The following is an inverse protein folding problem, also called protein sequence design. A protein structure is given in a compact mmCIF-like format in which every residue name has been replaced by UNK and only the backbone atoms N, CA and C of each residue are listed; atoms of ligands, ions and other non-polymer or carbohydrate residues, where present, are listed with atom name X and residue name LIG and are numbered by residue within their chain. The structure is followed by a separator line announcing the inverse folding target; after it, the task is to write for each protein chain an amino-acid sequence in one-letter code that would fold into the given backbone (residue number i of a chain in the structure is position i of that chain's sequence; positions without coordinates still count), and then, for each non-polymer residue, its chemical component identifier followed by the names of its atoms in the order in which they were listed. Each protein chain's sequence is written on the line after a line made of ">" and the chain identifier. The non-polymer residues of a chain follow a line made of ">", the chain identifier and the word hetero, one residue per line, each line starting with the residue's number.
data_IF_466003770823
#
_entry.id   IF_466003770823
#
_cell.length_a   1.000
_cell.length_b   1.000
_cell.length_c   1.000
_cell.angle_alpha   90.00
_cell.angle_beta   90.00
_cell.angle_gamma   90.00
#
_symmetry.space_group_name_H-M   'P 1'
#
loop_
_entity.id
_entity.type
_entity.pdbx_description
1 polymer ?
#
# COMPACT_ATOMS: atom_id res chain seq x y z
N UNK A 1 -22.31 -13.75 -16.18
CA UNK A 1 -22.54 -14.50 -17.08
C UNK A 1 -23.38 -13.85 -17.87
N UNK A 2 -24.21 -13.20 -17.58
CA UNK A 2 -25.51 -12.14 -18.01
C UNK A 2 -24.52 -10.98 -18.66
N UNK A 3 -24.06 -10.79 -19.94
CA UNK A 3 -24.03 -9.85 -20.38
C UNK A 3 -24.09 -7.96 -20.22
N UNK A 4 -25.66 -7.81 -20.07
CA UNK A 4 -26.32 -6.72 -19.81
C UNK A 4 -25.95 -6.60 -18.40
N UNK A 5 -26.07 -6.93 -17.49
CA UNK A 5 -25.54 -7.43 -15.85
C UNK A 5 -24.27 -7.04 -16.06
N UNK A 6 -23.27 -7.42 -16.84
CA UNK A 6 -21.57 -6.88 -16.77
C UNK A 6 -21.66 -5.79 -17.52
N UNK A 7 -22.23 -5.21 -18.58
CA UNK A 7 -21.95 -4.04 -18.53
C UNK A 7 -22.60 -3.15 -17.95
N UNK A 8 -23.75 -2.92 -17.41
CA UNK A 8 -24.24 -2.10 -16.17
C UNK A 8 -23.11 -2.18 -15.41
N UNK A 9 -22.92 -3.32 -14.53
CA UNK A 9 -21.55 -3.29 -13.46
C UNK A 9 -20.45 -2.52 -13.91
N UNK A 10 -19.96 -2.70 -15.29
CA UNK A 10 -18.89 -1.80 -15.97
C UNK A 10 -19.37 -0.14 -16.00
N UNK A 11 -20.41 -0.03 -16.59
CA UNK A 11 -20.64 1.27 -16.45
C UNK A 11 -20.76 1.77 -14.93
N UNK A 12 -20.94 1.40 -14.15
CA UNK A 12 -20.98 1.95 -12.94
C UNK A 12 -19.89 2.44 -12.02
N UNK A 13 -18.90 1.35 -12.73
CA UNK A 13 -17.23 1.26 -11.86
C UNK A 13 -16.64 2.84 -12.98
N UNK A 14 -17.16 2.73 -14.41
CA UNK A 14 -16.51 3.76 -15.25
C UNK A 14 -17.12 5.01 -14.76
N UNK A 15 -18.31 4.96 -14.69
CA UNK A 15 -18.84 6.34 -14.14
C UNK A 15 -18.56 6.89 -12.87
N UNK A 16 -17.97 6.53 -11.94
CA UNK A 16 -17.27 6.26 -10.80
C UNK A 16 -15.60 7.17 -11.04
N UNK A 17 -15.30 6.62 -12.25
CA UNK A 17 -13.74 7.07 -12.26
C UNK A 17 -13.54 8.15 -12.86
N UNK A 18 -14.73 8.32 -14.12
CA UNK A 18 -15.02 9.56 -14.71
C UNK A 18 -15.37 11.08 -14.08
N UNK A 19 -16.45 10.61 -12.87
CA UNK A 19 -16.87 11.65 -11.92
C UNK A 19 -16.05 11.92 -11.06
N UNK A 20 -15.51 11.23 -10.10
CA UNK A 20 -14.81 11.29 -8.92
C UNK A 20 -13.27 11.26 -9.43
N UNK A 21 -12.34 12.63 -8.58
CA UNK A 21 -11.00 12.39 -8.15
C UNK A 21 -10.74 11.17 -7.26
N UNK A 22 -10.35 9.91 -7.63
CA UNK A 22 -10.41 8.79 -7.15
C UNK A 22 -8.65 8.07 -7.30
N UNK A 23 -8.46 7.68 -6.60
CA UNK A 23 -6.87 7.43 -6.62
C UNK A 23 -6.79 5.97 -7.09
N UNK A 24 -7.64 5.06 -6.85
CA UNK A 24 -8.11 3.34 -6.91
C UNK A 24 -9.42 3.15 -6.87
N UNK A 25 -9.74 1.96 -7.71
CA UNK A 25 -11.12 1.32 -7.61
C UNK A 25 -10.84 -0.07 -7.06
N UNK A 26 -11.41 -0.55 -5.87
CA UNK A 26 -11.00 -1.79 -4.98
C UNK A 26 -12.14 -2.74 -5.56
N UNK A 27 -11.63 -4.04 -5.96
CA UNK A 27 -13.20 -5.59 -5.76
C UNK A 27 -12.63 -6.07 -4.76
N UNK A 28 -13.34 -6.67 -3.87
CA UNK A 28 -13.30 -7.58 -3.14
C UNK A 28 -14.05 -9.38 -3.77
N UNK A 29 -13.83 -10.37 -2.93
CA UNK A 29 -13.53 -11.52 -3.52
C UNK A 29 -14.68 -12.16 -4.25
N UNK A 30 -15.83 -11.29 -3.70
CA UNK A 30 -17.45 -11.98 -4.33
C UNK A 30 -17.43 -12.20 -5.66
N UNK A 31 -17.15 -12.94 -6.43
CA UNK A 31 -17.28 -13.02 -7.67
C UNK A 31 -18.44 -13.98 -8.41
N UNK A 32 -18.30 -14.94 -7.70
CA UNK A 32 -19.68 -15.83 -7.34
C UNK A 32 -19.84 -15.90 -5.86
N UNK A 33 -21.36 -16.09 -5.41
CA UNK A 33 -21.73 -16.54 -4.17
C UNK A 33 -20.76 -17.57 -3.36
N UNK A 34 -20.37 -17.19 -2.45
CA UNK A 34 -19.75 -18.12 -1.07
C UNK A 34 -21.47 -19.03 -0.88
N UNK A 35 -20.99 -20.15 -0.84
CA UNK A 35 -22.09 -21.91 -0.79
C UNK A 35 -22.06 -22.57 -1.12
N UNK A 36 -23.37 -23.45 -1.17
CA UNK A 36 -22.96 -24.91 -2.18
C UNK A 36 -24.67 -24.32 -3.09
N UNK A 37 -24.78 -23.85 -3.57
CA UNK A 37 -26.17 -23.18 -4.15
C UNK A 37 -25.70 -22.85 -5.88
N UNK A 38 -27.28 -23.77 -6.81
CA UNK A 38 -26.75 -23.31 -7.82
C UNK A 38 -26.98 -22.60 -7.99
N UNK A 39 -25.85 -21.57 -8.77
CA UNK A 39 -26.20 -20.23 -9.43
C UNK A 39 -27.19 -20.36 -10.38
N UNK A 40 -28.31 -19.60 -10.39
CA UNK A 40 -29.31 -19.76 -11.13
C UNK A 40 -29.02 -19.07 -12.72
N UNK A 41 -28.26 -19.33 -13.55
CA UNK A 41 -27.89 -18.97 -14.63
C UNK A 41 -27.94 -20.57 -15.96
N UNK A 42 -28.66 -20.64 -15.57
CA UNK A 42 -29.22 -22.12 -16.60
C UNK A 42 -29.80 -21.18 -18.19
N UNK A 43 -30.60 -20.24 -18.08
CA UNK A 43 -31.26 -19.70 -19.24
C UNK A 43 -29.82 -19.27 -20.37
N UNK A 44 -29.01 -18.86 -19.30
CA UNK A 44 -27.41 -17.84 -19.91
C UNK A 44 -26.64 -18.93 -20.83
N UNK A 45 -26.70 -20.21 -19.57
CA UNK A 45 -25.96 -21.38 -20.12
C UNK A 45 -26.28 -22.03 -21.19
N UNK A 46 -27.92 -22.16 -21.48
CA UNK A 46 -28.39 -22.43 -22.47
C UNK A 46 -28.52 -21.83 -23.59
N UNK A 47 -28.28 -20.65 -23.61
CA UNK A 47 -28.01 -19.48 -24.45
C UNK A 47 -26.64 -19.97 -25.22
N UNK A 48 -25.60 -19.73 -24.53
CA UNK A 48 -24.10 -20.07 -25.01
C UNK A 48 -24.10 -21.27 -25.58
N UNK A 49 -24.58 -22.13 -25.33
CA UNK A 49 -24.66 -23.99 -25.57
C UNK A 49 -25.36 -23.65 -27.30
N UNK A 50 -26.15 -22.85 -27.30
CA UNK A 50 -27.01 -23.36 -28.81
C UNK A 50 -25.79 -22.36 -29.56
N UNK A 51 -25.62 -21.27 -29.00
CA UNK A 51 -24.64 -20.47 -29.91
C UNK A 51 -23.32 -21.11 -30.34
N UNK A 52 -22.89 -22.27 -30.03
CA UNK A 52 -22.05 -23.49 -30.60
C UNK A 52 -20.77 -22.93 -29.32
N UNK A 53 -21.04 -22.34 -28.20
CA UNK A 53 -19.76 -22.76 -27.17
C UNK A 53 -19.43 -23.66 -26.66
N UNK A 54 -17.97 -23.71 -26.08
CA UNK A 54 -17.51 -25.04 -26.45
C UNK A 54 -16.70 -25.31 -24.87
N UNK A 55 -16.72 -24.20 -23.96
CA UNK A 55 -16.33 -24.35 -22.76
C UNK A 55 -17.06 -25.60 -21.65
N UNK A 56 -16.98 -25.87 -20.88
CA UNK A 56 -17.46 -26.36 -19.59
C UNK A 56 -18.09 -25.18 -19.09
N UNK A 57 -19.57 -25.46 -18.36
CA UNK A 57 -19.77 -24.49 -17.44
C UNK A 57 -19.32 -24.18 -16.08
N UNK A 58 -18.40 -24.07 -15.73
CA UNK A 58 -17.57 -23.65 -14.88
C UNK A 58 -16.22 -23.18 -15.43
N UNK A 59 -15.85 -23.60 -16.74
CA UNK A 59 -14.70 -22.58 -17.03
C UNK A 59 -15.35 -21.54 -18.23
N UNK A 60 -16.83 -21.50 -18.27
CA UNK A 60 -17.77 -20.60 -18.89
C UNK A 60 -18.08 -19.29 -18.15
N UNK A 61 -17.54 -19.95 -16.44
CA UNK A 61 -18.34 -18.77 -15.86
C UNK A 61 -17.20 -18.33 -15.39
N UNK A 62 -15.57 -18.98 -15.13
CA UNK A 62 -14.63 -18.23 -14.99
C UNK A 62 -14.48 -17.02 -16.58
N UNK A 63 -14.17 -17.40 -17.13
CA UNK A 63 -14.03 -16.74 -18.64
C UNK A 63 -14.77 -15.45 -18.51
N UNK A 64 -16.50 -15.78 -18.38
CA UNK A 64 -17.15 -14.43 -18.10
C UNK A 64 -16.35 -13.81 -17.04
N UNK A 65 -16.03 -13.94 -15.76
CA UNK A 65 -15.27 -13.32 -14.46
C UNK A 65 -13.94 -12.48 -15.27
N UNK A 66 -12.94 -13.64 -15.87
CA UNK A 66 -11.60 -13.02 -16.44
C UNK A 66 -12.04 -12.00 -17.37
N UNK A 67 -12.95 -12.13 -18.02
CA UNK A 67 -13.30 -10.89 -19.15
C UNK A 67 -13.56 -9.70 -18.44
N UNK A 68 -14.54 -9.72 -17.77
CA UNK A 68 -14.82 -8.45 -17.01
C UNK A 68 -13.77 -8.04 -16.19
N UNK A 69 -13.11 -8.81 -15.46
CA UNK A 69 -11.97 -8.25 -14.79
C UNK A 69 -10.76 -7.05 -15.75
N UNK A 70 -10.29 -7.88 -17.15
CA UNK A 70 -9.67 -7.24 -17.95
C UNK A 70 -10.30 -5.97 -18.42
N UNK A 71 -11.16 -6.41 -18.84
CA UNK A 71 -12.23 -4.78 -19.24
C UNK A 71 -12.40 -4.33 -18.78
N UNK A 72 -12.41 -4.08 -17.16
CA UNK A 72 -12.46 -2.80 -15.96
C UNK A 72 -11.13 -2.71 -16.07
N UNK A 73 -9.93 -3.29 -16.01
CA UNK A 73 -8.53 -2.75 -15.91
C UNK A 73 -7.89 -2.28 -16.96
N UNK A 74 -8.47 -2.80 -18.45
CA UNK A 74 -8.31 -2.22 -19.63
C UNK A 74 -9.20 -0.94 -19.80
N UNK A 75 -10.32 -0.28 -19.58
CA UNK A 75 -10.90 0.51 -19.60
C UNK A 75 -11.06 1.70 -18.37
N UNK A 76 -10.28 1.53 -17.21
CA UNK A 76 -9.61 2.47 -16.28
C UNK A 76 -8.68 2.93 -16.74
N UNK A 77 -7.45 1.73 -17.08
CA UNK A 77 -6.49 2.14 -17.91
C UNK A 77 -6.36 3.14 -19.28
N UNK A 78 -7.71 3.11 -20.11
CA UNK A 78 -7.96 4.08 -21.04
C UNK A 78 -8.38 5.30 -20.57
N UNK A 79 -8.99 5.51 -19.15
CA UNK A 79 -10.03 6.66 -18.96
C UNK A 79 -8.97 7.80 -18.26
N UNK A 80 -8.06 6.96 -17.33
CA UNK A 80 -7.24 7.84 -16.45
C UNK A 80 -6.38 6.88 -16.07
N UNK A 81 -5.37 6.98 -16.15
CA UNK A 81 -4.24 5.82 -16.82
C UNK A 81 -3.56 5.85 -14.92
N UNK A 82 -3.48 6.95 -14.18
CA UNK A 82 -2.95 6.82 -12.59
C UNK A 82 -4.12 6.13 -11.94
N UNK A 83 -5.16 5.86 -12.08
CA UNK A 83 -6.15 5.26 -11.36
C UNK A 83 -6.12 3.86 -11.19
N UNK A 84 -5.62 3.36 -9.66
CA UNK A 84 -5.03 2.15 -9.46
C UNK A 84 -6.69 1.03 -9.42
N UNK A 85 -6.39 -0.21 -9.87
CA UNK A 85 -7.32 -1.31 -9.71
C UNK A 85 -6.79 -2.22 -9.30
N UNK A 86 -7.07 -2.42 -8.00
CA UNK A 86 -6.71 -3.60 -7.32
C UNK A 86 -8.09 -4.85 -6.81
N UNK A 87 -7.53 -6.15 -5.96
CA UNK A 87 -8.34 -6.79 -5.59
C UNK A 87 -8.21 -7.36 -4.76
N UNK A 88 -9.24 -7.63 -3.57
CA UNK A 88 -8.76 -8.58 -2.51
C UNK A 88 -9.87 -10.16 -2.86
N UNK A 89 -8.80 -10.75 -3.23
CA UNK A 89 -9.13 -12.22 -3.64
C UNK A 89 -9.25 -12.91 -2.46
N UNK A 90 -9.87 -14.52 -2.40
CA UNK A 90 -9.61 -15.07 -0.97
C UNK A 90 -8.16 -15.55 -0.95
N UNK A 91 -7.25 -15.31 0.40
CA UNK A 91 -6.04 -15.85 0.13
C UNK A 91 -5.19 -17.07 -0.34
N UNK A 92 -5.92 -18.01 -0.33
CA UNK A 92 -5.37 -19.61 -1.04
C UNK A 92 -6.31 -19.62 -2.57
N UNK A 93 -4.60 -19.54 -3.43
CA UNK A 93 -5.23 -19.26 -5.06
C UNK A 93 -5.87 -20.47 -5.18
N UNK A 94 -5.18 -21.68 -4.59
CA UNK A 94 -5.61 -22.88 -4.96
C UNK A 94 -5.15 -23.76 -3.99
N UNK A 95 -6.04 -24.63 -3.21
CA UNK A 95 -5.64 -25.94 -2.34
C UNK A 95 -4.43 -27.09 -2.90
N UNK A 96 -3.20 -26.76 -1.93
CA UNK A 96 -2.47 -27.70 -2.70
C UNK A 96 -1.15 -27.17 -3.30
N UNK A 97 -1.23 -25.78 -3.37
CA UNK A 97 -0.24 -24.60 -4.13
C UNK A 97 -0.38 -23.61 -3.01
N UNK A 98 0.76 -22.94 -2.18
CA UNK A 98 1.84 -24.49 -2.20
C UNK A 98 1.35 -25.83 -1.21
N UNK A 99 1.85 -26.95 -1.60
CA UNK A 99 1.80 -28.33 -1.42
C UNK A 99 1.00 -28.40 0.04
N UNK A 100 1.33 -27.82 0.85
CA UNK A 100 1.01 -27.68 2.30
C UNK A 100 -0.13 -27.13 2.58
N UNK A 101 -0.94 -26.13 1.84
CA UNK A 101 -2.12 -25.16 1.54
C UNK A 101 -3.21 -26.39 1.53
N UNK A 102 -3.98 -26.31 2.52
CA UNK A 102 -5.25 -26.77 2.69
C UNK A 102 -6.52 -25.33 2.94
N UNK A 103 -7.52 -25.90 2.20
CA UNK A 103 -9.23 -24.61 2.38
C UNK A 103 -9.50 -24.98 1.62
N UNK A 104 -10.36 -23.35 1.48
CA UNK A 104 -11.35 -23.30 0.21
C UNK A 104 -11.03 -23.14 -0.82
N UNK A 105 -11.02 -23.80 -1.93
CA UNK A 105 -11.17 -23.21 -3.29
C UNK A 105 -11.56 -22.08 -4.30
N UNK A 106 -10.97 -20.87 -3.94
CA UNK A 106 -11.99 -20.08 -5.08
C UNK A 106 -12.03 -19.97 -6.40
N UNK A 107 -10.90 -20.78 -7.24
CA UNK A 107 -10.92 -21.41 -7.88
C UNK A 107 -12.05 -21.93 -9.08
N UNK A 108 -12.60 -22.85 -8.01
CA UNK A 108 -13.34 -24.07 -8.16
C UNK A 108 -15.49 -23.04 -7.79
N UNK A 109 -15.16 -22.49 -6.86
CA UNK A 109 -16.03 -22.17 -6.07
C UNK A 109 -17.16 -20.91 -6.48
N UNK A 110 -15.89 -19.93 -6.43
CA UNK A 110 -15.83 -18.20 -6.88
C UNK A 110 -15.89 -18.27 -8.27
N UNK A 111 -15.08 -19.08 -9.00
CA UNK A 111 -14.79 -19.03 -10.41
C UNK A 111 -13.85 -18.12 -11.11
N UNK A 112 -12.54 -17.84 -9.54
CA UNK A 112 -11.95 -16.48 -9.68
C UNK A 112 -10.31 -16.82 -10.15
N UNK A 113 -10.38 -16.98 -11.38
CA UNK A 113 -8.73 -17.25 -11.36
C UNK A 113 -7.85 -16.13 -11.26
N UNK A 114 -8.01 -16.34 -9.98
CA UNK A 114 -6.78 -14.87 -9.07
C UNK A 114 -5.62 -14.77 -9.55
N UNK A 115 -4.86 -16.49 -9.80
CA UNK A 115 -3.21 -16.58 -10.26
C UNK A 115 -3.17 -15.73 -11.93
N UNK A 116 -4.09 -15.63 -12.54
CA UNK A 116 -4.21 -15.72 -14.12
C UNK A 116 -4.40 -13.54 -13.60
N UNK A 117 -5.07 -13.79 -13.38
CA UNK A 117 -5.29 -12.07 -12.87
C UNK A 117 -3.71 -11.02 -12.48
N UNK A 118 -3.03 -11.72 -11.78
CA UNK A 118 -2.24 -11.63 -11.30
C UNK A 118 -1.16 -11.62 -12.34
N UNK A 119 -0.96 -12.80 -13.15
CA UNK A 119 0.20 -13.16 -13.89
C UNK A 119 0.30 -12.23 -15.21
N UNK A 120 -1.21 -11.97 -15.17
CA UNK A 120 -1.57 -10.82 -16.99
C UNK A 120 -1.23 -9.81 -16.21
N UNK A 121 -1.48 -9.43 -15.03
CA UNK A 121 -1.32 -8.16 -14.80
C UNK A 121 -2.11 -7.14 -14.99
N UNK A 122 -3.70 -7.73 -14.99
CA UNK A 122 -4.87 -6.91 -14.74
C UNK A 122 -5.61 -6.25 -13.83
N UNK A 123 -4.75 -6.00 -12.88
CA UNK A 123 -4.70 -5.47 -11.30
C UNK A 123 -3.07 -4.48 -10.94
N UNK A 124 -3.35 -3.67 -10.58
CA UNK A 124 -2.18 -2.47 -10.02
C UNK A 124 -1.49 -3.40 -8.24
N UNK A 125 -2.84 -2.92 -7.55
CA UNK A 125 -1.85 -3.94 -6.50
C UNK A 125 -2.38 -5.06 -6.09
N UNK A 126 -2.37 -6.09 -5.50
CA UNK A 126 -2.91 -7.31 -5.10
C UNK A 126 -2.91 -7.39 -3.70
N UNK A 127 -3.92 -7.77 -3.07
CA UNK A 127 -4.27 -7.73 -1.54
C UNK A 127 -5.02 -9.13 -1.62
N UNK A 128 -4.61 -10.26 -1.34
CA UNK A 128 -5.00 -11.63 -1.05
C UNK A 128 -5.11 -11.37 0.81
N UNK A 129 -6.56 -12.07 0.89
CA UNK A 129 -7.00 -12.28 2.22
C UNK A 129 -6.62 -13.55 3.00
N UNK A 130 -5.00 -12.34 3.74
CA UNK A 130 -4.21 -13.90 4.23
C UNK A 130 -4.79 -13.69 5.61
N UNK A 131 -5.81 -14.10 5.98
CA UNK A 131 -6.60 -13.86 7.21
C UNK A 131 -6.54 -14.79 8.28
N UNK A 132 -5.14 -15.79 8.25
CA UNK A 132 -4.76 -16.45 9.27
C UNK A 132 -3.34 -16.12 9.97
N UNK A 133 -3.30 -16.70 11.24
CA UNK A 133 -1.79 -16.47 11.78
C UNK A 133 -0.86 -17.46 11.26
N UNK A 134 0.56 -16.62 11.68
CA UNK A 134 1.63 -17.31 11.43
C UNK A 134 1.50 -18.66 11.66
N UNK A 135 1.40 -19.09 12.47
CA UNK A 135 1.56 -20.58 13.00
C UNK A 135 0.13 -21.24 12.09
N UNK A 136 -0.83 -20.97 11.95
CA UNK A 136 -1.48 -21.91 11.32
C UNK A 136 -1.00 -22.77 10.18
N UNK A 137 -0.07 -23.77 10.06
CA UNK A 137 0.56 -24.54 9.30
C UNK A 137 -0.38 -24.59 7.81
N UNK A 138 -1.60 -25.54 7.76
CA UNK A 138 -2.75 -25.33 6.60
C UNK A 138 -2.68 -23.46 5.80
N UNK A 139 -2.64 -23.02 6.52
CA UNK A 139 -2.85 -21.66 6.11
C UNK A 139 -2.27 -20.59 6.41
N UNK A 140 -0.97 -20.65 6.49
CA UNK A 140 -0.14 -20.27 6.99
C UNK A 140 0.05 -18.73 6.61
N UNK A 141 0.16 -17.88 7.21
CA UNK A 141 0.31 -16.57 6.73
C UNK A 141 1.78 -16.27 5.85
N UNK A 142 2.89 -16.44 6.59
CA UNK A 142 4.53 -16.40 5.70
C UNK A 142 3.88 -17.15 4.31
N UNK A 143 3.59 -18.97 4.53
CA UNK A 143 3.68 -19.61 3.73
C UNK A 143 2.95 -18.85 2.17
N UNK A 144 1.73 -18.73 2.70
CA UNK A 144 0.65 -17.51 1.15
C UNK A 144 1.42 -16.89 0.87
N UNK A 145 1.95 -15.54 1.53
CA UNK A 145 2.91 -14.31 1.18
C UNK A 145 3.83 -14.65 0.64
N UNK A 146 4.75 -15.44 0.73
CA UNK A 146 5.94 -16.42 -0.20
C UNK A 146 5.30 -16.94 -1.19
N UNK A 147 4.11 -17.52 -1.43
CA UNK A 147 3.74 -18.12 -3.09
C UNK A 147 3.45 -17.27 -3.35
N UNK A 148 2.36 -15.91 -2.86
CA UNK A 148 2.02 -14.61 -3.42
C UNK A 148 2.97 -14.07 -4.30
N UNK A 149 4.32 -13.91 -3.80
CA UNK A 149 5.44 -12.82 -4.05
C UNK A 149 5.97 -13.76 -5.01
N UNK A 150 6.30 -14.96 -5.23
CA UNK A 150 6.37 -15.91 -6.21
C UNK A 150 5.60 -15.92 -7.36
N UNK A 151 4.49 -15.84 -7.46
CA UNK A 151 3.70 -15.79 -8.53
C UNK A 151 3.59 -14.56 -9.13
N UNK A 152 3.95 -13.31 -8.41
CA UNK A 152 3.55 -11.75 -8.57
C UNK A 152 4.68 -11.59 -9.75
N UNK A 153 4.91 -12.09 -10.99
CA UNK A 153 5.97 -12.25 -11.47
C UNK A 153 5.84 -10.65 -12.75
N UNK A 154 4.93 -9.98 -12.26
CA UNK A 154 4.89 -8.57 -13.30
C UNK A 154 4.90 -7.47 -12.20
N UNK A 155 5.75 -7.64 -11.49
CA UNK A 155 5.66 -6.53 -10.13
C UNK A 155 5.03 -5.79 -9.28
N UNK A 156 3.59 -6.45 -9.83
CA UNK A 156 2.82 -5.16 -9.04
C UNK A 156 2.53 -5.19 -7.31
N UNK A 157 2.39 -4.19 -7.30
CA UNK A 157 2.38 -4.31 -5.81
C UNK A 157 1.35 -5.14 -4.82
N UNK A 158 2.08 -5.99 -3.93
CA UNK A 158 1.33 -7.00 -3.11
C UNK A 158 1.20 -6.44 -1.77
N UNK A 159 0.21 -6.10 -1.52
CA UNK A 159 -0.48 -5.51 -0.38
C UNK A 159 -1.68 -6.73 0.78
N UNK A 160 -0.84 -7.65 1.51
CA UNK A 160 -1.77 -8.90 1.99
C UNK A 160 -2.65 -7.93 2.78
N UNK A 161 -4.08 -8.56 2.51
CA UNK A 161 -5.05 -8.07 3.43
C UNK A 161 -4.70 -8.82 5.08
N UNK A 162 -4.94 -8.01 5.91
CA UNK A 162 -4.72 -8.95 7.63
C UNK A 162 -6.26 -8.50 8.27
N UNK A 163 -6.66 -9.58 9.02
CA UNK A 163 -8.25 -9.49 9.79
C UNK A 163 -7.24 -9.12 11.25
N UNK A 164 -7.78 -7.91 11.54
CA UNK A 164 -7.51 -7.16 12.65
C UNK A 164 -8.74 -7.19 13.45
N UNK A 165 -9.72 -7.29 12.99
CA UNK A 165 -11.14 -7.67 14.58
C UNK A 165 -10.33 -8.88 15.34
N UNK A 166 -10.78 -8.42 16.57
CA UNK A 166 -10.43 -9.51 17.52
C UNK A 166 -8.90 -9.73 18.36
N UNK A 167 -8.10 -8.63 17.44
CA UNK A 167 -7.14 -8.82 17.64
C UNK A 167 -5.95 -7.48 18.44
N UNK A 168 -7.27 -6.98 19.68
CA UNK A 168 -6.80 -5.79 20.05
C UNK A 168 -6.10 -6.07 21.17
N UNK A 169 -5.87 -6.74 21.73
CA UNK A 169 -5.12 -7.19 23.22
C UNK A 169 -3.87 -7.68 23.05
N UNK A 170 -2.91 -7.45 23.81
CA UNK A 170 -1.47 -7.59 23.64
C UNK A 170 -0.68 -8.84 22.66
N UNK A 171 -1.26 -10.04 22.89
CA UNK A 171 -1.26 -10.87 21.54
C UNK A 171 -1.27 -10.95 20.56
N UNK A 172 -2.70 -10.12 20.16
CA UNK A 172 -2.90 -10.11 19.16
C UNK A 172 -2.30 -8.99 18.45
N UNK A 173 -2.11 -7.97 19.03
CA UNK A 173 -1.46 -6.52 18.64
C UNK A 173 0.09 -8.10 17.99
N UNK A 174 0.87 -8.29 18.95
CA UNK A 174 2.17 -8.92 18.43
C UNK A 174 2.33 -9.65 17.22
N UNK A 175 0.82 -10.39 16.89
CA UNK A 175 0.44 -11.04 15.84
C UNK A 175 0.57 -10.27 14.72
N UNK A 176 -0.37 -9.40 14.86
CA UNK A 176 -0.33 -8.48 13.66
C UNK A 176 1.32 -7.78 13.85
N UNK A 177 1.80 -7.26 14.21
CA UNK A 177 2.96 -6.65 14.15
C UNK A 177 4.04 -7.78 13.64
N UNK A 178 3.86 -8.97 13.77
CA UNK A 178 5.14 -10.02 13.45
C UNK A 178 4.32 -10.14 11.90
N UNK A 179 3.08 -10.08 11.45
CA UNK A 179 2.79 -10.32 10.23
C UNK A 179 3.37 -9.20 9.04
N UNK A 180 3.30 -7.90 9.41
CA UNK A 180 3.68 -7.01 8.89
C UNK A 180 5.56 -6.92 8.85
N UNK A 181 6.20 -7.65 10.28
CA UNK A 181 7.60 -7.49 10.09
C UNK A 181 8.05 -8.95 8.80
N UNK A 182 6.73 -9.63 8.82
CA UNK A 182 7.22 -10.80 7.94
C UNK A 182 6.72 -10.16 6.42
N UNK A 183 6.19 -9.33 6.26
CA UNK A 183 5.89 -8.74 5.07
C UNK A 183 6.94 -8.12 4.36
N UNK A 184 7.49 -7.11 5.43
CA UNK A 184 8.75 -6.54 5.00
C UNK A 184 9.55 -7.01 4.71
N UNK A 185 10.27 -8.03 5.22
CA UNK A 185 10.56 -9.22 4.90
C UNK A 185 10.32 -9.96 3.43
N UNK A 186 9.71 -10.04 3.02
CA UNK A 186 9.51 -10.65 2.05
C UNK A 186 9.12 -9.80 0.59
N UNK A 187 8.37 -8.28 0.67
CA UNK A 187 7.94 -7.37 -0.01
C UNK A 187 9.02 -6.08 0.43
N UNK A 188 10.18 -6.56 -0.73
CA UNK A 188 11.26 -5.28 0.12
C UNK A 188 11.16 -4.26 -0.65
N UNK A 189 10.34 -3.84 -1.96
CA UNK A 189 10.93 -3.20 -2.78
C UNK A 189 9.56 -2.15 -2.68
N UNK A 190 7.91 -3.03 -2.52
CA UNK A 190 7.02 -2.17 -2.06
C UNK A 190 6.03 -2.53 -1.02
N UNK A 191 6.86 -2.23 0.24
CA UNK A 191 5.71 -2.94 1.06
C UNK A 191 4.77 -2.40 1.41
N UNK A 192 3.77 -2.91 1.95
CA UNK A 192 2.52 -2.51 2.46
C UNK A 192 1.10 -3.16 2.36
N UNK A 193 0.20 -3.38 3.26
CA UNK A 193 -0.78 -4.30 3.96
C UNK A 193 -1.94 -3.34 3.72
N UNK A 194 -2.73 -3.98 3.88
CA UNK A 194 -4.18 -3.93 4.00
C UNK A 194 -5.25 -4.31 5.81
N UNK A 195 -5.78 -3.36 5.96
CA UNK A 195 -6.35 -4.04 7.40
C UNK A 195 -7.81 -4.23 7.45
N UNK A 196 -8.50 -5.30 7.45
CA UNK A 196 -9.82 -5.97 7.50
C UNK A 196 -9.89 -5.27 9.19
N UNK A 197 -10.61 -4.49 9.90
CA UNK A 197 -11.15 -3.32 9.07
C UNK A 197 -11.29 -2.31 9.92
N UNK A 198 -10.96 -0.68 9.45
CA UNK A 198 -10.73 0.60 10.01
C UNK A 198 -11.51 0.63 11.18
N UNK A 199 -12.20 -0.15 11.49
CA UNK A 199 -13.97 -0.07 12.92
C UNK A 199 -12.50 -0.31 14.08
N UNK A 200 -11.87 -1.06 13.98
CA UNK A 200 -10.89 -1.29 15.22
C UNK A 200 -9.95 -0.23 15.47
N UNK A 201 -9.04 0.57 14.50
CA UNK A 201 -8.36 1.81 14.57
C UNK A 201 -9.54 3.10 15.20
N UNK A 202 -10.98 3.16 14.70
CA UNK A 202 -11.96 3.95 15.45
C UNK A 202 -11.67 3.97 17.13
N UNK A 203 -10.96 3.11 17.38
CA UNK A 203 -11.23 2.29 18.89
C UNK A 203 -9.87 3.05 19.56
N UNK A 204 -9.19 4.32 20.06
CA UNK A 204 -8.06 4.46 20.32
C UNK A 204 -7.20 3.84 21.64
N UNK A 205 -8.12 3.05 22.09
CA UNK A 205 -7.17 2.42 23.66
C UNK A 205 -6.97 0.80 23.31
N UNK A 206 -6.61 0.42 21.86
CA UNK A 206 -6.34 -0.82 22.23
C UNK A 206 -4.74 -1.32 22.17
N UNK A 207 -4.43 -2.16 22.85
CA UNK A 207 -3.22 -2.48 22.72
C UNK A 207 -2.31 -2.46 21.12
N UNK A 208 -3.45 -3.03 19.71
CA UNK A 208 -2.90 -2.80 18.90
C UNK A 208 -2.21 -1.36 18.12
N UNK A 209 -3.35 -0.39 18.65
CA UNK A 209 -3.07 0.46 18.37
C UNK A 209 -1.54 1.57 19.02
N UNK A 210 -1.87 1.14 20.22
CA UNK A 210 -0.38 1.65 20.78
C UNK A 210 1.05 0.69 20.06
N UNK A 211 0.64 -0.52 20.38
CA UNK A 211 1.32 -1.10 19.36
C UNK A 211 2.52 -1.31 17.86
N UNK A 212 1.34 -0.54 17.21
CA UNK A 212 1.51 -0.02 15.95
C UNK A 212 1.94 1.25 15.74
N UNK A 213 1.37 2.16 16.56
CA UNK A 213 2.03 3.67 16.83
C UNK A 213 3.62 3.27 17.09
N UNK A 214 3.49 2.38 18.43
CA UNK A 214 5.40 2.76 19.19
C UNK A 214 6.38 1.85 18.31
N UNK A 215 5.54 0.88 16.94
CA UNK A 215 6.16 0.10 16.37
C UNK A 215 6.48 0.03 14.90
N UNK A 216 6.05 -0.36 13.99
CA UNK A 216 5.82 -0.13 12.30
C UNK A 216 5.07 0.90 11.86
N UNK A 217 4.25 2.15 12.62
CA UNK A 217 4.17 3.26 11.98
C UNK A 217 4.10 4.64 12.90
N UNK A 218 5.67 4.03 13.65
CA UNK A 218 6.02 5.20 14.29
C UNK A 218 6.22 6.92 12.56
N UNK A 219 6.68 6.31 11.85
CA UNK A 219 6.87 7.44 10.60
C UNK A 219 5.74 6.98 9.35
N UNK A 220 5.38 7.93 8.47
CA UNK A 220 4.90 8.49 7.89
C UNK A 220 5.14 7.40 6.45
N UNK A 221 4.69 7.20 5.79
CA UNK A 221 5.44 6.61 4.42
C UNK A 221 4.52 7.31 3.46
N UNK A 222 5.04 7.30 2.42
CA UNK A 222 4.99 7.24 0.69
C UNK A 222 4.45 5.84 0.42
N UNK A 223 2.67 5.76 -0.39
CA UNK A 223 2.82 5.25 -1.42
C UNK A 223 3.64 4.69 -2.06
N UNK A 224 3.92 3.40 -2.01
CA UNK A 224 4.91 2.59 -2.96
C UNK A 224 4.77 2.93 -4.90
N UNK A 225 5.87 3.35 -5.79
CA UNK A 225 5.39 3.59 -6.60
C UNK A 225 5.14 2.69 -7.70
N UNK A 226 4.28 2.90 -8.77
CA UNK A 226 3.60 1.98 -9.90
C UNK A 226 4.31 2.30 -11.38
N UNK A 227 5.42 1.98 -11.30
CA UNK A 227 6.53 2.43 -12.72
C UNK A 227 6.18 1.42 -13.99
N UNK A 228 5.15 0.52 -14.06
CA UNK A 228 3.98 0.14 -15.01
C UNK A 228 2.77 1.11 -15.24
N UNK A 229 2.44 2.16 -14.61
CA UNK A 229 1.67 2.91 -14.92
C UNK A 229 2.34 4.52 -15.53
N UNK A 230 3.14 4.64 -14.71
CA UNK A 230 4.08 6.24 -15.12
C UNK A 230 5.54 5.67 -14.30
N UNK A 231 6.46 5.85 -15.24
CA UNK A 231 8.22 5.64 -14.74
C UNK A 231 8.93 6.94 -14.78
N UNK A 232 7.94 8.28 -15.00
CA UNK A 232 8.86 9.49 -15.29
C UNK A 232 8.44 10.13 -13.34
N UNK A 233 9.39 10.75 -12.79
CA UNK A 233 9.26 11.32 -11.68
C UNK A 233 8.94 12.87 -11.94
N UNK A 234 8.22 13.57 -11.16
CA UNK A 234 8.29 15.10 -11.41
C UNK A 234 9.98 15.91 -11.42
N UNK A 235 9.60 17.05 -11.94
CA UNK A 235 11.02 17.93 -11.81
C UNK A 235 11.42 18.56 -10.53
N UNK A 236 12.25 18.29 -9.78
CA UNK A 236 12.99 19.24 -8.57
C UNK A 236 12.31 20.23 -7.98
N UNK A 237 11.61 20.26 -6.73
CA UNK A 237 11.16 21.68 -6.55
C UNK A 237 12.07 22.74 -6.54
N UNK A 238 11.64 23.65 -6.26
CA UNK A 238 12.83 25.00 -5.76
C UNK A 238 12.33 25.40 -4.74
N UNK A 239 13.68 25.34 -3.32
CA UNK A 239 13.47 25.19 -2.42
C UNK A 239 14.62 26.33 -1.41
N UNK A 240 14.33 26.88 -0.98
CA UNK A 240 14.99 27.82 0.51
C UNK A 240 14.60 27.05 1.75
N UNK A 241 15.51 27.21 2.70
CA UNK A 241 15.79 27.20 4.19
C UNK A 241 16.45 28.19 4.74
N UNK A 242 15.59 28.61 5.98
CA UNK A 242 16.55 29.77 6.41
C UNK A 242 16.15 29.20 7.90
N UNK A 243 17.07 29.67 9.41
CA UNK A 243 16.74 29.75 10.37
C UNK A 243 16.05 30.77 10.91
N UNK A 244 14.85 30.76 11.30
CA UNK A 244 14.10 31.57 11.93
C UNK A 244 14.28 32.12 13.21
N UNK A 245 14.49 31.42 14.07
CA UNK A 245 14.71 31.42 15.51
C UNK A 245 15.78 30.61 16.31
N UNK A 246 15.86 30.17 17.51
CA UNK A 246 16.79 29.75 18.06
C UNK A 246 16.08 28.00 17.87
N UNK A 247 14.88 28.24 17.82
CA UNK A 247 14.08 26.19 17.85
C UNK A 247 13.79 25.82 16.49
N UNK A 248 14.01 26.78 15.29
CA UNK A 248 12.97 26.39 14.03
C UNK A 248 13.98 27.04 12.63
N UNK A 249 13.52 25.91 12.11
CA UNK A 249 14.00 26.13 10.56
C UNK A 249 12.34 26.31 9.71
N UNK A 250 12.60 27.18 8.83
CA UNK A 250 11.63 27.66 7.96
C UNK A 250 11.90 27.15 6.60
N UNK A 251 11.42 26.23 5.84
CA UNK A 251 11.70 25.55 5.10
C UNK A 251 10.36 26.00 3.58
N UNK A 252 10.84 26.38 2.35
CA UNK A 252 9.88 27.21 1.67
C UNK A 252 10.51 26.63 0.09
N UNK A 253 9.03 26.39 -0.67
CA UNK A 253 9.29 25.72 -2.27
C UNK A 253 8.29 25.89 -2.82
N UNK A 254 8.55 25.60 -3.94
CA UNK A 254 7.55 26.52 -5.08
C UNK A 254 7.80 24.87 -6.55
N UNK A 255 7.05 24.79 -7.40
CA UNK A 255 7.19 23.83 -8.33
C UNK A 255 6.27 24.56 -9.29
N UNK A 256 7.26 24.23 -11.02
CA UNK A 256 7.01 24.89 -11.94
C UNK A 256 5.47 24.62 -12.45
N UNK A 257 5.84 22.98 -12.52
CA UNK A 257 4.30 22.20 -13.00
C UNK A 257 4.07 21.35 -11.59
N UNK A 258 3.14 22.08 -10.82
CA UNK A 258 2.57 21.92 -9.31
C UNK A 258 1.34 21.36 -9.62
N UNK A 259 0.69 20.88 -11.01
CA UNK A 259 -0.15 19.80 -11.11
C UNK A 259 0.73 17.98 -11.26
N UNK A 260 1.44 17.85 -12.06
CA UNK A 260 1.83 16.61 -11.35
C UNK A 260 2.48 16.26 -10.28
N UNK A 261 2.22 17.26 -9.63
CA UNK A 261 2.87 16.90 -7.48
C UNK A 261 1.05 16.75 -6.86
N UNK A 262 1.43 15.18 -6.17
CA UNK A 262 0.24 14.63 -5.21
C UNK A 262 1.05 15.22 -4.20
N UNK A 263 2.52 14.65 -3.46
CA UNK A 263 2.77 15.36 -2.58
C UNK A 263 3.92 15.84 -2.44
N UNK A 264 4.53 16.26 -1.56
CA UNK A 264 5.67 17.07 -1.68
C UNK A 264 6.29 16.28 0.20
N UNK A 265 7.70 16.14 -0.19
CA UNK A 265 8.49 14.80 1.54
C UNK A 265 10.04 16.29 1.42
N UNK A 266 9.36 16.59 2.95
CA UNK A 266 10.64 17.65 3.44
C UNK A 266 11.67 16.86 4.46
N UNK A 267 12.60 16.58 3.58
CA UNK A 267 13.64 15.67 4.55
C UNK A 267 14.43 16.29 5.55
N UNK A 268 14.98 16.55 6.63
CA UNK A 268 15.86 17.29 7.24
C UNK A 268 16.83 16.44 8.23
N UNK A 269 18.38 17.04 8.08
CA UNK A 269 19.34 15.97 9.05
C UNK A 269 20.26 16.78 9.94
N UNK A 270 19.82 15.61 10.86
CA UNK A 270 20.46 16.17 12.50
C UNK A 270 21.90 15.33 12.59
N UNK A 271 22.76 15.85 11.90
CA UNK A 271 24.19 14.83 11.92
C UNK A 271 24.22 13.90 10.91
N UNK A 272 23.69 12.68 11.24
CA UNK A 272 24.43 11.23 10.67
C UNK A 272 22.38 10.99 9.92
N UNK A 273 22.00 10.94 11.08
CA UNK A 273 20.38 11.06 11.10
C UNK A 273 19.42 11.59 10.32
N UNK A 274 18.76 11.24 9.37
CA UNK A 274 17.52 11.77 8.76
C UNK A 274 16.60 12.03 9.61
N UNK A 275 15.47 12.54 9.31
CA UNK A 275 13.96 12.57 9.17
C UNK A 275 13.32 13.23 8.36
N UNK A 276 12.08 12.94 8.12
CA UNK A 276 11.39 13.43 6.96
C UNK A 276 10.05 13.88 7.71
N UNK A 277 9.44 14.77 6.94
CA UNK A 277 7.59 14.61 7.11
C UNK A 277 7.32 14.81 5.25
N UNK A 278 5.88 13.97 5.75
CA UNK A 278 4.93 14.10 4.12
C UNK A 278 3.77 15.37 4.18
N UNK A 279 4.11 16.06 3.30
CA UNK A 279 2.99 17.28 3.41
C UNK A 279 2.32 17.13 1.61
N UNK A 280 0.90 17.62 2.18
CA UNK A 280 0.31 17.68 0.83
C UNK A 280 0.71 18.67 -0.24
N UNK A 281 0.19 18.35 -1.48
CA UNK A 281 0.32 19.42 -3.01
C UNK A 281 -0.14 20.54 -2.89
N UNK A 282 -1.02 20.99 -1.72
CA UNK A 282 -0.90 22.62 -1.75
C UNK A 282 0.09 23.62 -0.50
N UNK A 283 0.43 22.57 0.47
CA UNK A 283 1.63 22.91 1.19
C UNK A 283 2.51 23.58 0.34
N UNK A 284 3.02 24.79 0.97
CA UNK A 284 4.33 24.94 0.16
C UNK A 284 5.48 25.69 1.26
N UNK A 285 5.43 25.51 2.41
CA UNK A 285 6.02 25.67 3.50
C UNK A 285 6.18 24.75 4.40
N UNK A 286 7.29 24.31 5.36
CA UNK A 286 7.13 23.91 6.39
C UNK A 286 8.08 24.34 7.46
N UNK A 287 7.38 24.45 8.59
CA UNK A 287 8.30 25.17 10.02
C UNK A 287 9.09 23.56 11.15
N UNK A 288 10.24 23.34 10.86
CA UNK A 288 10.87 22.29 11.42
C UNK A 288 11.90 22.65 12.30
N UNK A 289 12.13 21.28 13.79
CA UNK A 289 12.82 21.64 14.81
C UNK A 289 14.25 22.02 14.05
N UNK A 290 15.14 23.36 14.86
CA UNK A 290 16.44 23.28 14.74
C UNK A 290 16.87 22.40 15.11
N UNK A 291 16.73 22.18 16.46
CA UNK A 291 17.35 21.24 17.22
C UNK A 291 16.42 20.11 17.79
N UNK A 292 17.17 19.27 18.02
CA UNK A 292 16.68 18.33 19.21
C UNK A 292 18.01 17.67 20.04
N UNK A 293 17.48 16.75 21.53
CA UNK A 293 17.96 16.56 22.64
C UNK A 293 18.23 15.10 22.05
N UNK A 294 19.34 14.41 22.05
CA UNK A 294 19.27 12.67 22.00
C UNK A 294 19.97 11.99 22.96
N UNK A 295 19.76 11.20 23.74
CA UNK A 295 20.89 10.65 24.71
C UNK A 295 21.65 9.58 24.24
N UNK A 296 22.78 10.28 24.30
CA UNK A 296 24.05 9.14 23.71
C UNK A 296 24.49 8.59 24.52
N UNK A 297 24.17 6.72 24.10
CA UNK A 297 25.08 6.46 25.13
C UNK A 297 26.34 5.47 24.45
N UNK A 298 27.61 5.93 25.04
CA UNK A 298 28.66 5.84 24.72
C UNK A 298 28.96 3.97 24.93
N UNK A 299 29.25 3.82 22.99
CA UNK A 299 29.81 2.63 23.01
C UNK A 299 31.04 2.46 23.91
N UNK A 300 30.89 1.24 24.89
CA UNK A 300 32.13 0.97 25.88
C UNK A 300 31.97 1.60 27.31
N UNK A 301 30.67 1.84 28.19
CA UNK A 301 30.18 2.89 29.15
C UNK A 301 29.91 1.27 29.84
N UNK A 302 30.25 1.04 31.44
CA UNK A 302 29.21 0.20 31.81
C UNK A 302 27.75 0.23 32.52
N UNK A 303 27.20 -0.77 32.34
CA UNK A 303 26.32 -0.53 32.79
C UNK A 303 25.61 0.02 34.04
N UNK A 304 25.32 0.89 34.36
CA UNK A 304 25.21 2.19 34.99
C UNK A 304 25.92 3.45 34.94
N UNK A 305 26.20 3.80 33.76
CA UNK A 305 26.95 4.80 33.91
C UNK A 305 25.13 6.26 32.82
N UNK A 306 25.56 7.23 33.66
CA UNK A 306 24.06 8.43 33.42
C UNK A 306 24.15 8.52 31.85
N UNK A 307 23.65 8.06 30.77
CA UNK A 307 23.77 8.58 29.58
C UNK A 307 23.18 10.63 29.68
N UNK A 308 24.39 10.94 28.99
CA UNK A 308 24.63 12.51 28.43
C UNK A 308 23.81 13.00 27.55
N UNK A 309 22.72 13.70 27.92
CA UNK A 309 22.29 14.42 26.71
C UNK A 309 22.94 15.41 25.71
N UNK A 310 22.95 15.09 23.99
CA UNK A 310 23.18 15.85 23.34
C UNK A 310 22.72 16.60 22.18
N UNK A 311 22.51 17.89 22.30
CA UNK A 311 21.95 18.42 21.20
C UNK A 311 22.54 18.52 19.75
N UNK A 312 21.09 17.94 18.94
CA UNK A 312 22.22 18.14 17.57
C UNK A 312 21.38 18.80 16.63
N UNK A 313 22.01 19.95 15.87
CA UNK A 313 21.15 20.59 15.06
C UNK A 313 20.71 20.24 13.77
N UNK A 314 20.05 20.95 13.07
CA UNK A 314 19.95 20.92 11.46
C UNK A 314 20.98 21.06 10.91
N UNK A 315 21.71 20.53 10.30
CA UNK A 315 22.55 20.27 9.13
C UNK A 315 22.57 20.19 7.73
N UNK A 316 21.32 19.77 7.24
CA UNK A 316 20.69 19.97 5.86
C UNK A 316 19.59 19.79 5.53
N UNK A 317 18.87 20.29 4.84
CA UNK A 317 17.37 19.55 4.84
C UNK A 317 17.13 19.78 2.58
N UNK A 318 15.92 18.72 2.89
CA UNK A 318 16.32 18.33 1.29
C UNK A 318 14.40 18.36 0.67
N UNK A 319 13.50 18.91 -0.12
CA UNK A 319 12.68 18.73 -0.31
C UNK A 319 12.55 18.04 -2.08
N UNK A 320 11.32 17.13 -1.62
CA UNK A 320 10.88 16.26 -3.52
C UNK A 320 9.79 16.73 -3.82
N UNK A 321 9.44 16.22 -4.70
CA UNK A 321 8.33 16.27 -5.09
C UNK A 321 7.64 14.93 -5.47
N UNK A 322 6.19 14.38 -5.04
CA UNK A 322 5.75 12.82 -5.10
C UNK A 322 4.66 13.20 -6.19
N UNK A 323 4.45 12.57 -7.35
CA UNK A 323 3.62 12.05 -8.19
C UNK A 323 2.38 11.01 -7.91
N UNK A 324 1.08 10.74 -8.20
CA UNK A 324 0.25 10.36 -8.11
C UNK A 324 0.79 8.81 -8.28
N UNK A 325 0.93 8.67 -9.00
CA UNK A 325 1.76 6.78 -8.81
C UNK A 325 2.88 6.62 -8.16
N UNK A 326 4.08 7.73 -7.48
CA UNK A 326 4.45 7.43 -6.25
C UNK A 326 5.85 7.41 -6.62
N UNK A 327 6.42 7.88 -7.68
CA UNK A 327 7.37 8.79 -8.21
C UNK A 327 7.88 9.58 -7.43
N UNK A 328 9.24 9.27 -6.66
CA UNK A 328 10.05 10.49 -6.30
C UNK A 328 10.81 11.51 -6.83
N UNK A 329 10.77 12.62 -7.01
CA UNK A 329 11.76 13.67 -8.00
C UNK A 329 13.27 13.27 -7.24
N UNK A 330 14.34 14.17 -7.82
CA UNK A 330 15.35 13.86 -7.34
C UNK A 330 14.97 15.24 -6.18
N UNK A 331 16.13 15.39 -5.16
CA UNK A 331 15.98 16.40 -4.14
C UNK A 331 16.58 17.27 -4.61
N UNK A 332 16.00 18.52 -4.17
CA UNK A 332 16.14 20.01 -4.26
C UNK A 332 16.87 19.80 -2.75
N UNK A 333 18.27 20.64 -2.51
CA UNK A 333 19.10 20.28 -1.34
C UNK A 333 19.66 21.74 -1.11
N UNK A 334 19.23 21.90 0.36
CA UNK A 334 20.08 22.93 1.21
C UNK A 334 21.06 22.37 2.50
N UNK A 335 22.33 22.45 2.29
CA UNK A 335 22.99 22.62 3.48
C UNK A 335 22.89 24.16 4.67
N UNK A 336 22.82 24.05 5.98
CA UNK A 336 22.49 24.96 7.04
C UNK A 336 23.89 25.37 7.48
N UNK A 337 24.54 26.59 7.51
CA UNK A 337 25.77 27.07 8.16
C UNK A 337 25.22 27.05 9.32
N UNK A 338 26.03 26.31 10.10
CA UNK A 338 26.21 26.46 11.75
C UNK A 338 26.05 28.26 11.76
N UNK A 339 25.18 28.40 12.19
CA UNK A 339 24.83 29.93 13.02
C UNK A 339 25.37 29.96 13.97
N UNK A 340 26.84 30.51 14.21
CA UNK A 340 27.56 31.34 15.37
C UNK A 340 26.30 31.83 16.11
N UNK A 341 25.87 31.21 16.75
CA UNK A 341 24.60 32.30 17.67
C UNK A 341 25.60 33.29 18.50
N UNK A 342 25.99 34.38 18.10
CA UNK A 342 26.70 35.78 19.35
C UNK A 342 26.52 35.24 20.65
N UNK A 343 27.16 34.74 22.01
CA UNK A 343 26.91 34.21 22.80
C UNK A 343 26.77 36.12 23.34
N UNK A 344 25.54 36.41 23.83
CA UNK A 344 25.26 37.10 24.62
C UNK A 344 26.07 37.33 25.54
N UNK A 345 27.39 38.47 26.29
CA UNK A 345 27.82 38.54 26.91
C UNK A 345 26.92 39.11 28.40
#
# INVERSE_FOLDING_TARGET
>A
TNKEVQDQSYNVVMDVVRRYDVDGVHFDDYFYPYGDGNFPDDDTWGEYQKSGGSLSREDWRRDAVNTFIERLYEGIKKEKPHVKFGISPFGIGRPGNPRSILGFDQYAILYADAHLWLKKGWIDYWSPQLYWPVNQIPQSFPVLLGWWSKENTMGRNLWPGMIIGGKTDEKGADEIINEIMIERGFVNDAPGHIHFSMRVFLKDSSALNAGLKAGPYQHQSLVPPSPWLDDVPPDPPRMSATVANDSTVLVTWSHENAKDVFRYVVYYQYEKNWEYTILNSQDRMAALPYSRTVIERARGRQRGDPAQPKVEYVIRVAVTAVDRVGNESAPAVQTMGRSVIPTLQ
#
